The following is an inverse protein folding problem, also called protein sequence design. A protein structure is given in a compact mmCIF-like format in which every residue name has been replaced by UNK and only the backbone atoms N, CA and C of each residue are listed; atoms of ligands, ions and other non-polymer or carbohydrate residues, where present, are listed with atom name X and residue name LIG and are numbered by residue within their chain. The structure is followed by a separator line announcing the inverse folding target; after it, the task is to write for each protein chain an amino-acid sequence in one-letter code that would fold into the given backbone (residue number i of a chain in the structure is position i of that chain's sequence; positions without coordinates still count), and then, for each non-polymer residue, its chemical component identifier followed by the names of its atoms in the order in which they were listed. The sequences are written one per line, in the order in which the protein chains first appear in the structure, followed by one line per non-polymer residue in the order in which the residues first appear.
data_IF_654485794091
#
_entry.id   IF_654485794091
#
_cell.length_a   1.000
_cell.length_b   1.000
_cell.length_c   1.000
_cell.angle_alpha   90.00
_cell.angle_beta   90.00
_cell.angle_gamma   90.00
#
_symmetry.space_group_name_H-M   'P 1'
#
loop_
_entity.id
_entity.type
_entity.pdbx_description
1 polymer ?
#
# COMPACT_ATOMS: atom_id res chain seq x y z
N UNK A 1 10.01 -10.89 -10.35
CA UNK A 1 9.14 -10.47 -8.97
C UNK A 1 9.77 -11.80 -8.12
N UNK A 2 10.59 -12.02 -6.97
CA UNK A 2 10.18 -12.89 -6.38
C UNK A 2 9.10 -12.68 -5.79
N UNK A 3 8.53 -14.83 -5.46
CA UNK A 3 6.76 -14.47 -4.80
C UNK A 3 6.59 -13.91 -3.36
N UNK A 4 7.14 -13.03 -2.91
CA UNK A 4 7.38 -12.50 -1.42
C UNK A 4 6.79 -11.08 -1.73
N UNK A 5 7.06 -10.49 -2.64
CA UNK A 5 6.88 -9.07 -3.37
C UNK A 5 5.84 -9.39 -4.06
N UNK A 6 5.12 -10.48 -4.85
CA UNK A 6 3.68 -10.86 -5.50
C UNK A 6 2.84 -10.71 -4.10
N UNK A 7 2.92 -11.82 -2.97
CA UNK A 7 2.04 -11.45 -1.73
C UNK A 7 1.81 -9.93 -1.16
N UNK A 8 2.35 -8.73 -1.72
CA UNK A 8 1.76 -7.39 -1.07
C UNK A 8 2.03 -6.29 -1.99
N UNK A 9 1.77 -7.22 -3.44
CA UNK A 9 1.33 -6.15 -4.32
C UNK A 9 -0.15 -5.48 -4.55
N UNK A 10 -0.81 -5.38 -3.75
CA UNK A 10 -2.22 -4.72 -3.59
C UNK A 10 -2.26 -3.38 -4.14
N UNK A 11 -3.59 -3.41 -4.75
CA UNK A 11 -3.97 -2.00 -5.48
C UNK A 11 -4.96 -1.39 -4.42
N UNK A 12 -5.91 -2.17 -3.80
CA UNK A 12 -6.92 -1.53 -2.59
C UNK A 12 -7.14 -2.30 -1.43
N UNK A 13 -6.19 -2.33 -0.81
CA UNK A 13 -6.26 -3.97 0.07
C UNK A 13 -7.24 -2.82 1.67
N UNK A 14 -7.71 -3.70 1.99
CA UNK A 14 -9.27 -3.67 3.16
C UNK A 14 -8.56 -3.36 4.34
N UNK A 15 -9.00 -2.08 5.70
CA UNK A 15 -8.73 -2.58 6.69
C UNK A 15 -9.54 -3.24 7.48
N UNK A 16 -9.73 -3.80 8.41
CA UNK A 16 -10.16 -4.58 9.38
C UNK A 16 -10.40 -5.24 10.47
N UNK A 17 -11.07 -4.34 11.53
CA UNK A 17 -10.19 -4.34 13.30
C UNK A 17 -10.11 -5.65 13.57
N UNK A 18 -8.94 -6.07 14.14
CA UNK A 18 -8.44 -7.35 14.85
C UNK A 18 -9.92 -8.10 15.71
N UNK A 19 -10.45 -7.24 16.55
CA UNK A 19 -12.13 -7.31 16.99
C UNK A 19 -12.65 -7.83 16.53
N UNK A 20 -12.93 -8.06 15.01
CA UNK A 20 -13.92 -8.18 14.20
C UNK A 20 -13.78 -9.85 13.40
N UNK A 21 -13.65 -10.87 14.01
CA UNK A 21 -13.50 -11.42 12.99
C UNK A 21 -14.14 -12.33 12.14
N UNK A 22 -15.25 -11.81 12.18
CA UNK A 22 -16.53 -12.11 11.38
C UNK A 22 -16.46 -11.17 10.36
N UNK A 23 -15.95 -10.28 9.96
CA UNK A 23 -15.63 -9.34 8.92
C UNK A 23 -14.50 -9.55 8.14
N UNK A 24 -13.53 -10.79 8.58
CA UNK A 24 -11.81 -11.13 7.71
C UNK A 24 -12.69 -11.69 6.36
N UNK A 25 -13.45 -12.47 6.57
CA UNK A 25 -13.39 -13.09 4.85
C UNK A 25 -14.82 -12.48 4.41
N UNK A 26 -15.63 -11.70 4.62
CA UNK A 26 -16.82 -10.82 4.29
C UNK A 26 -15.54 -9.29 3.53
N UNK A 27 -14.64 -9.09 4.31
CA UNK A 27 -13.60 -8.01 3.57
C UNK A 27 -13.21 -8.46 2.41
N UNK A 28 -12.41 -9.84 2.54
CA UNK A 28 -11.81 -10.60 1.16
C UNK A 28 -12.67 -11.16 -0.07
N UNK A 29 -13.97 -10.95 0.75
CA UNK A 29 -15.21 -11.35 -0.72
C UNK A 29 -15.57 -9.96 -0.88
N UNK A 30 -15.22 -8.85 -0.39
CA UNK A 30 -15.77 -7.13 -1.13
C UNK A 30 -15.23 -6.78 -2.29
N UNK A 31 -14.23 -7.72 -2.89
CA UNK A 31 -13.45 -7.29 -4.39
C UNK A 31 -12.27 -6.89 -3.55
N UNK A 32 -11.88 -6.96 -2.56
CA UNK A 32 -10.55 -6.11 -1.99
C UNK A 32 -9.15 -7.36 -2.44
N UNK A 33 -8.08 -6.46 -2.85
CA UNK A 33 -7.19 -7.94 -3.05
C UNK A 33 -6.24 -8.19 -2.09
N UNK A 34 -6.58 -7.42 -0.79
CA UNK A 34 -5.70 -8.07 0.23
C UNK A 34 -6.66 -7.54 1.89
N UNK A 35 -6.10 -7.85 2.98
CA UNK A 35 -7.27 -7.70 3.96
C UNK A 35 -6.15 -7.38 4.94
N UNK A 36 -6.16 -6.29 5.33
CA UNK A 36 -5.30 -5.35 6.56
C UNK A 36 -6.15 -5.76 8.17
N UNK A 37 -5.73 -6.85 8.81
CA UNK A 37 -6.31 -6.80 10.17
C UNK A 37 -5.56 -5.67 11.09
N UNK A 38 -6.20 -5.24 11.70
CA UNK A 38 -5.39 -4.01 13.09
C UNK A 38 -5.71 -4.19 14.08
N UNK A 39 -4.26 -4.34 14.42
CA UNK A 39 -4.33 -4.36 15.93
C UNK A 39 -4.03 -2.97 16.72
N UNK A 40 -4.01 -1.76 15.65
CA UNK A 40 -3.18 -0.63 16.43
C UNK A 40 -4.64 0.26 16.20
N UNK A 41 -4.48 1.55 15.95
CA UNK A 41 -6.04 2.85 15.72
C UNK A 41 -7.39 2.28 15.96
N UNK A 42 -7.60 0.79 15.33
CA UNK A 42 -8.98 0.36 14.96
C UNK A 42 -9.24 -0.57 16.37
N UNK A 43 -8.37 -0.51 17.49
CA UNK A 43 -8.66 -1.32 18.41
C UNK A 43 -8.35 -0.84 19.85
N UNK A 44 -9.11 0.00 20.92
CA UNK A 44 -8.80 0.36 22.11
C UNK A 44 -7.88 -0.44 22.79
N UNK A 45 -7.58 0.67 23.87
CA UNK A 45 -6.26 0.29 24.67
C UNK A 45 -5.94 -1.09 24.97
N UNK A 46 -7.22 -1.28 26.24
CA UNK A 46 -7.82 -1.87 27.08
C UNK A 46 -8.38 -3.51 26.08
N UNK A 47 -8.16 -3.36 25.26
CA UNK A 47 -8.61 -4.36 24.04
C UNK A 47 -7.42 -5.03 23.46
N UNK A 48 -6.51 -4.38 22.91
CA UNK A 48 -5.40 -4.44 22.05
C UNK A 48 -4.78 -6.43 22.58
N UNK A 49 -4.40 -6.36 23.85
CA UNK A 49 -4.30 -8.54 24.03
C UNK A 49 -5.44 -9.24 24.09
N UNK A 50 -6.44 -8.84 24.39
CA UNK A 50 -7.88 -9.52 23.62
C UNK A 50 -8.06 -9.38 22.24
N UNK A 51 -7.93 -8.53 21.21
CA UNK A 51 -7.52 -8.50 20.17
C UNK A 51 -6.67 -9.63 19.25
N UNK A 52 -5.56 -9.54 19.76
CA UNK A 52 -4.37 -10.15 19.71
C UNK A 52 -4.55 -11.09 19.88
N UNK A 53 -5.15 -11.88 21.05
CA UNK A 53 -5.75 -13.58 21.02
C UNK A 53 -6.77 -14.20 20.41
N UNK A 54 -7.75 -12.92 19.58
CA UNK A 54 -8.92 -13.56 19.04
C UNK A 54 -8.23 -13.65 17.16
N UNK A 55 -7.18 -12.91 16.99
CA UNK A 55 -6.32 -12.84 15.69
C UNK A 55 -6.25 -13.91 15.16
N UNK A 56 -4.86 -14.27 16.81
CA UNK A 56 -4.39 -16.03 16.34
C UNK A 56 -4.93 -16.87 16.70
N UNK A 57 -6.45 -17.02 17.42
CA UNK A 57 -7.30 -18.16 17.42
C UNK A 57 -7.72 -18.13 16.03
N UNK A 58 -8.24 -16.94 15.68
CA UNK A 58 -8.91 -17.14 14.18
C UNK A 58 -8.53 -17.95 12.86
N UNK A 59 -9.34 -18.28 12.00
CA UNK A 59 -9.23 -18.70 10.43
C UNK A 59 -8.83 -17.15 9.46
N UNK A 60 -7.82 -17.18 8.89
CA UNK A 60 -7.37 -15.85 8.30
C UNK A 60 -7.71 -16.02 6.47
N UNK A 61 -8.37 -15.20 5.58
CA UNK A 61 -8.37 -15.36 4.64
C UNK A 61 -7.01 -15.19 4.04
N UNK A 62 -6.84 -15.44 2.83
CA UNK A 62 -5.72 -15.33 1.69
C UNK A 62 -5.13 -14.30 1.59
N UNK A 63 -3.93 -13.72 1.28
CA UNK A 63 -3.60 -12.67 1.56
C UNK A 63 -4.03 -11.40 2.36
N UNK A 64 -3.90 -12.27 3.73
CA UNK A 64 -4.30 -11.37 5.07
C UNK A 64 -2.77 -10.69 5.26
N UNK A 65 -2.83 -8.72 5.44
CA UNK A 65 -1.53 -8.72 6.20
C UNK A 65 -2.25 -8.19 7.67
N UNK A 66 -0.96 -7.81 8.64
CA UNK A 66 -2.12 -7.29 10.45
C UNK A 66 -0.67 -6.19 10.31
N UNK A 67 -1.39 -5.20 10.50
CA UNK A 67 -0.82 -4.03 11.26
C UNK A 67 -0.65 -4.08 13.01
N UNK A 68 0.22 -4.75 12.98
CA UNK A 68 1.08 -4.67 14.47
C UNK A 68 0.88 -3.37 15.26
N UNK A 69 1.01 -2.87 16.49
CA UNK A 69 1.34 -1.76 17.18
C UNK A 69 2.92 -1.16 16.96
N UNK A 70 2.59 0.17 16.95
CA UNK A 70 3.64 0.96 16.64
C UNK A 70 5.00 0.11 17.54
N UNK A 71 6.35 0.30 16.82
CA UNK A 71 7.58 0.28 17.91
C UNK A 71 7.53 1.17 18.65
N UNK A 72 8.51 0.57 20.07
CA UNK A 72 8.38 1.53 21.19
C UNK A 72 7.05 1.47 22.24
N UNK A 73 5.88 0.71 21.56
CA UNK A 73 4.54 0.41 22.60
C UNK A 73 4.60 -0.52 23.66
N UNK A 74 3.88 -0.85 24.45
CA UNK A 74 4.21 -2.25 25.29
C UNK A 74 3.07 -3.59 24.60
N UNK A 75 2.54 -3.26 23.37
CA UNK A 75 2.10 -4.14 22.55
C UNK A 75 3.08 -5.06 21.50
N UNK A 76 3.63 -4.07 21.17
CA UNK A 76 4.61 -4.42 19.81
C UNK A 76 5.57 -5.59 19.67
N UNK A 77 5.84 -6.15 20.97
CA UNK A 77 6.77 -7.02 20.90
C UNK A 77 6.04 -8.42 20.97
N UNK A 78 4.72 -8.30 21.99
CA UNK A 78 4.20 -9.12 21.61
C UNK A 78 3.16 -9.70 20.24
N UNK A 79 3.05 -8.27 19.67
CA UNK A 79 1.78 -8.33 18.03
C UNK A 79 3.02 -9.20 17.56
N UNK A 80 4.38 -9.03 17.22
CA UNK A 80 4.67 -9.63 16.42
C UNK A 80 5.48 -10.71 16.56
N UNK A 81 6.03 -11.39 18.08
CA UNK A 81 6.13 -12.53 18.23
C UNK A 81 4.70 -13.19 17.63
N UNK A 82 3.17 -13.01 18.03
CA UNK A 82 2.48 -13.88 17.66
C UNK A 82 2.04 -13.58 16.45
N UNK A 83 2.94 -13.03 15.27
CA UNK A 83 2.57 -13.43 13.76
C UNK A 83 3.20 -14.36 13.27
N UNK A 84 3.73 -15.02 13.88
CA UNK A 84 5.23 -16.17 13.81
C UNK A 84 3.92 -17.52 13.61
N UNK A 85 4.28 -17.84 12.50
CA UNK A 85 3.74 -19.24 11.97
C UNK A 85 2.28 -18.56 11.52
N UNK A 86 1.90 -17.80 11.42
CA UNK A 86 -0.31 -17.75 11.05
C UNK A 86 -0.25 -17.49 9.54
N UNK A 87 0.46 -17.71 8.91
CA UNK A 87 0.45 -17.82 7.15
C UNK A 87 -0.19 -16.74 6.20
N UNK A 88 0.17 -15.52 7.34
CA UNK A 88 0.07 -14.38 6.44
C UNK A 88 0.87 -13.87 5.51
N UNK A 89 0.14 -12.87 4.81
CA UNK A 89 1.26 -12.43 3.08
C UNK A 89 2.24 -11.03 3.97
N UNK A 90 2.52 -11.39 5.30
CA UNK A 90 3.47 -9.89 5.70
C UNK A 90 2.25 -9.19 7.06
N UNK A 91 3.39 -8.26 7.34
CA UNK A 91 2.92 -7.19 8.17
C UNK A 91 2.83 -5.92 7.95
N UNK A 92 1.99 -5.10 8.37
CA UNK A 92 2.42 -3.58 8.38
C UNK A 92 2.77 -2.96 9.55
N UNK A 93 3.94 -2.17 9.72
CA UNK A 93 4.98 -1.54 10.40
C UNK A 93 4.38 -0.11 10.25
N UNK A 94 3.31 0.15 11.76
CA UNK A 94 3.33 1.90 11.52
C UNK A 94 3.87 2.65 12.58
N UNK A 95 4.06 3.93 11.81
CA UNK A 95 5.20 5.14 12.75
C UNK A 95 6.89 4.07 12.19
N UNK A 96 7.07 3.77 10.99
CA UNK A 96 8.30 3.56 10.90
C UNK A 96 9.02 4.31 10.44
N UNK A 97 10.57 4.79 11.55
CA UNK A 97 11.00 6.17 11.14
C UNK A 97 12.25 5.61 10.80
N UNK A 98 13.10 4.37 11.57
CA UNK A 98 14.33 3.98 11.42
C UNK A 98 14.41 2.73 10.87
N UNK A 99 15.71 2.41 10.15
CA UNK A 99 16.58 0.80 10.01
C UNK A 99 16.08 0.05 11.89
N UNK A 100 16.54 0.42 12.45
CA UNK A 100 16.32 -0.32 13.90
C UNK A 100 14.99 -0.62 13.86
N UNK A 101 13.67 -0.19 13.90
CA UNK A 101 12.84 -0.69 13.98
C UNK A 101 12.35 -1.95 12.95
N UNK A 102 12.84 -1.68 11.49
CA UNK A 102 12.38 -2.84 10.65
C UNK A 102 13.26 -4.11 11.21
N UNK A 103 14.64 -4.27 11.53
CA UNK A 103 15.83 -4.82 11.87
C UNK A 103 14.85 -5.14 13.43
N UNK A 104 14.19 -5.21 13.94
CA UNK A 104 13.70 -5.66 15.05
C UNK A 104 13.14 -6.73 14.69
N UNK A 105 11.77 -6.44 13.82
CA UNK A 105 10.69 -7.11 12.87
C UNK A 105 11.91 -8.32 12.55
N UNK A 106 12.18 -8.21 11.76
CA UNK A 106 12.87 -8.89 10.97
C UNK A 106 13.79 -9.87 11.62
N UNK A 107 14.32 -9.70 12.93
CA UNK A 107 14.80 -10.78 13.87
C UNK A 107 14.00 -11.77 14.35
N UNK A 108 12.87 -11.88 14.63
CA UNK A 108 11.53 -12.00 15.22
C UNK A 108 10.97 -13.16 13.76
N UNK A 109 10.68 -12.17 12.29
CA UNK A 109 9.67 -13.04 11.66
C UNK A 109 10.86 -13.40 10.29
N UNK A 110 11.78 -12.77 10.33
CA UNK A 110 12.65 -13.39 9.30
C UNK A 110 12.03 -13.00 8.01
N UNK A 111 12.46 -12.92 6.66
CA UNK A 111 11.89 -12.88 5.49
C UNK A 111 10.32 -12.80 5.17
N UNK A 112 9.48 -12.89 6.27
CA UNK A 112 8.09 -12.19 5.99
C UNK A 112 7.74 -10.67 5.69
N UNK A 113 7.41 -10.84 4.61
CA UNK A 113 6.73 -9.02 3.62
C UNK A 113 6.91 -8.01 5.24
N UNK A 114 7.38 -6.91 5.39
CA UNK A 114 7.00 -5.74 5.69
C UNK A 114 6.16 -4.69 4.88
N UNK A 115 5.33 -4.15 4.79
CA UNK A 115 4.69 -2.75 4.72
C UNK A 115 5.03 -1.71 5.40
N UNK A 116 6.46 -1.23 5.66
CA UNK A 116 6.34 0.13 6.34
C UNK A 116 5.66 1.44 6.64
N UNK A 117 4.42 1.80 7.21
CA UNK A 117 3.79 2.88 6.69
C UNK A 117 4.27 4.51 7.83
N UNK A 118 4.62 5.36 6.72
CA UNK A 118 5.48 6.28 6.88
C UNK A 118 4.42 7.32 7.20
N UNK A 119 3.83 8.09 8.68
CA UNK A 119 2.85 8.81 9.53
C UNK A 119 3.64 10.01 9.81
N UNK A 120 4.62 10.23 10.04
CA UNK A 120 5.54 11.42 10.92
C UNK A 120 6.33 11.80 10.47
N UNK A 121 6.52 12.82 10.67
CA UNK A 121 7.83 14.16 10.47
C UNK A 121 9.53 13.17 10.23
N UNK A 122 9.57 12.20 11.25
CA UNK A 122 10.48 11.23 11.25
C UNK A 122 10.47 10.40 10.09
N UNK A 123 9.55 9.58 10.06
CA UNK A 123 9.58 8.59 9.07
C UNK A 123 9.21 9.50 7.29
N UNK A 124 9.21 10.64 7.19
CA UNK A 124 9.57 10.97 6.08
C UNK A 124 11.01 11.27 6.32
N UNK A 125 11.48 12.05 7.14
CA UNK A 125 12.98 12.71 6.96
C UNK A 125 13.78 11.21 7.00
N UNK A 126 13.74 9.83 7.73
CA UNK A 126 14.23 9.17 7.46
C UNK A 126 13.60 7.73 6.39
N UNK A 127 12.81 8.04 5.64
CA UNK A 127 12.31 7.09 5.00
C UNK A 127 13.08 6.37 3.48
N UNK A 128 14.26 7.33 3.40
CA UNK A 128 15.22 6.40 2.56
C UNK A 128 15.96 4.94 2.97
N UNK A 129 16.01 5.54 4.36
CA UNK A 129 16.71 4.48 4.95
C UNK A 129 15.80 3.09 5.52
N UNK A 130 14.55 3.48 5.72
CA UNK A 130 13.37 2.95 5.89
C UNK A 130 13.21 1.31 5.11
N UNK A 131 12.49 2.75 3.34
CA UNK A 131 12.84 1.86 2.21
C UNK A 131 13.70 0.89 2.20
N UNK A 132 14.98 1.10 2.37
CA UNK A 132 15.95 0.08 2.00
C UNK A 132 16.07 -1.48 3.21
N UNK A 133 15.09 -1.44 4.27
CA UNK A 133 14.66 -2.42 5.34
C UNK A 133 13.49 -2.83 4.95
N UNK A 134 12.61 -2.35 4.07
CA UNK A 134 11.09 -2.16 3.48
C UNK A 134 11.29 -3.48 2.47
N UNK A 135 9.87 -4.05 1.89
CA UNK A 135 9.31 -4.64 0.71
C UNK A 135 8.90 -3.88 0.35
N UNK A 136 7.55 -2.50 1.00
CA UNK A 136 7.29 -2.02 0.44
C UNK A 136 6.48 -0.83 1.50
N UNK A 137 6.45 0.96 0.89
CA UNK A 137 6.09 1.95 1.77
C UNK A 137 4.34 1.95 1.89
N UNK A 138 3.82 2.48 2.80
CA UNK A 138 2.89 3.16 2.27
C UNK A 138 2.53 4.64 3.20
N UNK A 139 1.63 5.59 3.18
CA UNK A 139 1.79 6.82 3.17
C UNK A 139 0.64 7.02 4.19
N UNK A 140 1.00 6.86 5.55
CA UNK A 140 -0.17 7.78 6.86
C UNK A 140 -0.48 9.23 7.01
N UNK A 141 -0.95 9.55 5.68
CA UNK A 141 -1.20 11.24 5.82
C UNK A 141 -1.78 12.27 7.03
N UNK A 142 -2.90 11.36 7.20
CA UNK A 142 -3.36 11.59 8.10
C UNK A 142 -2.43 12.24 9.62
N UNK A 143 -1.82 10.95 10.09
CA UNK A 143 -0.86 11.15 10.73
C UNK A 143 -0.01 11.96 10.80
N UNK A 144 0.91 11.72 9.79
CA UNK A 144 1.58 12.98 8.99
C UNK A 144 1.44 14.37 9.30
N UNK A 145 0.05 14.95 9.10
CA UNK A 145 -1.08 16.19 8.95
C UNK A 145 -0.92 16.53 10.64
N UNK A 146 -0.93 15.70 11.35
CA UNK A 146 -1.45 16.11 12.42
C UNK A 146 0.02 16.42 13.34
N UNK A 147 1.32 15.22 13.09
CA UNK A 147 2.24 15.03 13.36
C UNK A 147 2.82 16.44 13.34
N UNK A 148 2.90 17.47 12.07
CA UNK A 148 3.81 18.50 11.33
C UNK A 148 2.92 19.64 11.85
N UNK A 149 1.38 19.34 11.71
CA UNK A 149 0.40 20.51 11.77
C UNK A 149 0.00 21.02 10.71
N UNK A 150 0.07 20.46 9.65
CA UNK A 150 -0.22 20.92 8.06
C UNK A 150 -1.38 20.37 7.59
N UNK A 151 -2.54 21.09 6.75
CA UNK A 151 -3.64 20.70 6.16
C UNK A 151 -3.47 19.15 5.42
N UNK A 152 -4.11 18.59 5.25
CA UNK A 152 -4.27 17.62 4.31
C UNK A 152 -4.47 17.75 2.98
N UNK A 153 -4.73 18.78 2.68
CA UNK A 153 -4.47 19.27 0.88
C UNK A 153 -3.42 18.78 0.44
N UNK A 154 -3.66 18.73 -0.75
CA UNK A 154 -2.55 17.95 -1.66
C UNK A 154 -1.49 18.83 -1.66
N UNK A 155 -1.25 19.82 -1.79
CA UNK A 155 -0.35 20.83 -2.12
C UNK A 155 0.30 20.57 -0.72
N UNK A 156 0.29 20.80 0.36
CA UNK A 156 0.76 20.55 1.57
C UNK A 156 1.28 19.31 2.12
N UNK A 157 0.94 18.32 1.09
CA UNK A 157 1.45 16.73 1.70
C UNK A 157 2.21 16.49 0.21
N UNK A 158 2.18 17.32 -0.34
CA UNK A 158 3.02 16.84 -2.19
C UNK A 158 4.63 16.38 -1.93
N UNK A 159 4.83 17.44 -0.81
CA UNK A 159 6.51 17.04 -0.76
C UNK A 159 6.87 15.69 -0.51
N UNK A 160 6.27 15.46 0.96
CA UNK A 160 5.70 13.89 1.37
C UNK A 160 5.62 12.87 0.65
N UNK A 161 4.70 12.99 -0.41
CA UNK A 161 4.46 11.99 -1.24
C UNK A 161 5.91 11.79 -1.97
N UNK A 162 5.93 12.49 -2.46
CA UNK A 162 7.54 12.60 -3.71
C UNK A 162 8.23 12.22 -3.35
N UNK A 163 8.78 12.83 -1.83
CA UNK A 163 9.81 11.47 -1.02
C UNK A 163 9.72 10.19 -1.08
N UNK A 164 8.70 9.78 -0.70
CA UNK A 164 8.24 8.72 -0.40
C UNK A 164 8.14 7.85 -2.00
N UNK A 165 7.70 8.28 -2.69
CA UNK A 165 7.66 7.54 -4.02
C UNK A 165 9.15 7.61 -4.85
N UNK A 166 9.70 7.98 -4.39
CA UNK A 166 11.20 8.60 -4.94
C UNK A 166 12.33 7.47 -3.63
N UNK A 167 11.84 7.31 -2.88
CA UNK A 167 12.39 6.46 -1.75
C UNK A 167 12.39 5.07 -2.18
N UNK A 168 10.91 4.85 -2.23
CA UNK A 168 10.21 3.41 -2.61
C UNK A 168 11.29 3.20 -4.34
N UNK A 169 10.97 3.76 -4.77
CA UNK A 169 11.97 3.41 -6.32
C UNK A 169 13.63 3.01 -6.40
N UNK A 170 13.91 4.24 -5.40
CA UNK A 170 15.40 4.29 -5.52
C UNK A 170 15.59 2.60 -4.52
N UNK A 171 15.25 2.47 -3.45
CA UNK A 171 15.39 0.87 -3.08
C UNK A 171 14.37 -0.15 -3.91
N UNK A 172 14.45 0.26 -4.84
CA UNK A 172 13.85 -0.76 -5.68
C UNK A 172 12.64 -1.54 -5.58
N UNK A 173 11.82 -0.87 -4.71
CA UNK A 173 10.49 -1.48 -4.10
C UNK A 173 9.27 -1.44 -5.07
N UNK A 174 8.36 -2.34 -4.20
CA UNK A 174 7.15 -1.76 -5.49
C UNK A 174 6.60 -0.63 -5.36
N UNK A 175 5.80 0.21 -6.02
CA UNK A 175 5.05 1.58 -5.90
C UNK A 175 4.40 1.49 -4.13
N UNK A 176 4.81 2.54 -3.66
CA UNK A 176 4.35 2.63 -2.70
C UNK A 176 2.47 2.61 -2.41
N UNK A 177 1.92 2.06 -1.52
CA UNK A 177 0.67 2.66 -1.05
C UNK A 177 0.33 4.17 -0.83
N UNK A 178 -1.14 4.87 -1.04
CA UNK A 178 -1.40 6.01 -0.63
C UNK A 178 -2.75 5.72 0.71
N UNK A 179 -2.24 6.56 1.42
CA UNK A 179 -3.22 6.52 2.68
C UNK A 179 -4.92 6.61 2.24
N UNK A 180 -5.05 6.54 3.29
CA UNK A 180 -6.83 6.30 3.25
C UNK A 180 -8.04 7.55 2.55
N UNK A 181 -9.18 7.69 2.32
CA UNK A 181 -9.31 8.56 1.82
C UNK A 181 -10.87 8.35 2.93
N UNK A 182 -11.13 9.32 4.05
CA UNK A 182 -11.71 9.81 5.34
C UNK A 182 -13.21 9.40 5.13
N UNK A 183 -14.00 10.01 4.00
CA UNK A 183 -15.20 9.75 3.42
C UNK A 183 -14.95 8.09 2.67
N UNK A 184 -16.13 7.35 2.73
CA UNK A 184 -16.73 6.68 2.24
C UNK A 184 -18.15 6.25 1.53
N UNK A 185 -18.54 7.66 1.56
CA UNK A 185 -20.02 7.75 0.73
C UNK A 185 -19.91 8.76 -0.48
N UNK A 186 -18.85 9.50 -0.41
CA UNK A 186 -18.62 9.85 -2.20
C UNK A 186 -17.79 9.29 -3.15
N UNK A 187 -18.31 8.16 -4.04
CA UNK A 187 -17.14 7.57 -4.79
C UNK A 187 -16.41 7.87 -5.79
N UNK A 188 -17.04 9.25 -5.76
CA UNK A 188 -16.13 10.12 -6.96
C UNK A 188 -15.20 10.74 -6.42
N UNK A 189 -15.20 11.43 -4.76
CA UNK A 189 -13.39 11.84 -4.34
C UNK A 189 -12.63 10.53 -4.17
N UNK A 190 -13.29 8.98 -3.92
CA UNK A 190 -12.16 7.91 -3.68
C UNK A 190 -11.89 7.91 -5.21
N UNK A 191 -12.29 8.05 -5.92
CA UNK A 191 -11.62 7.81 -7.41
C UNK A 191 -10.76 8.91 -7.77
N UNK A 192 -11.32 10.22 -7.62
CA UNK A 192 -10.14 11.06 -7.92
C UNK A 192 -8.91 10.92 -6.69
N UNK A 193 -9.01 11.06 -5.54
CA UNK A 193 -7.96 10.46 -4.70
C UNK A 193 -6.90 9.34 -5.38
N UNK A 194 -7.19 8.12 -5.80
CA UNK A 194 -6.50 7.01 -6.35
C UNK A 194 -5.92 7.53 -7.52
N UNK A 195 -7.03 8.47 -8.76
CA UNK A 195 -6.27 8.63 -10.08
C UNK A 195 -4.91 9.99 -9.12
N UNK A 196 -4.79 10.43 -8.87
CA UNK A 196 -3.89 11.47 -8.39
C UNK A 196 -2.64 10.84 -7.50
N UNK A 197 -2.93 9.59 -6.74
CA UNK A 197 -2.35 8.95 -6.29
C UNK A 197 -1.45 8.48 -7.72
N UNK A 198 -2.00 7.53 -8.06
CA UNK A 198 -1.55 7.21 -9.08
C UNK A 198 -0.68 8.04 -10.21
N UNK A 199 -1.07 9.45 -10.83
CA UNK A 199 -0.32 10.13 -11.11
C UNK A 199 1.04 10.46 -10.69
N UNK A 200 1.03 10.38 -9.07
CA UNK A 200 2.21 10.49 -8.68
C UNK A 200 3.15 9.63 -8.34
N UNK A 201 2.73 8.39 -8.88
CA UNK A 201 3.41 7.38 -8.60
C UNK A 201 3.71 6.23 -7.86
N UNK A 202 2.18 6.16 -6.94
CA UNK A 202 1.59 5.05 -6.24
C UNK A 202 1.28 3.91 -6.31
N UNK A 203 1.15 2.52 -6.09
CA UNK A 203 0.91 1.53 -6.78
C UNK A 203 -0.30 0.95 -6.11
N UNK A 204 -1.33 1.59 -5.83
CA UNK A 204 -2.42 1.60 -4.64
C UNK A 204 -2.89 2.37 -3.32
N UNK A 205 -4.02 2.31 -3.08
CA UNK A 205 -4.63 3.19 -1.66
C UNK A 205 -5.35 2.18 -1.53
N UNK A 206 -4.59 2.61 0.42
CA UNK A 206 -5.07 1.64 1.69
C UNK A 206 -7.15 2.28 1.79
N UNK A 207 -7.92 1.10 2.11
CA UNK A 207 -9.38 1.42 2.00
C UNK A 207 -9.72 1.16 3.09
N UNK A 208 -11.19 1.85 4.35
CA UNK A 208 -11.37 1.79 5.56
C UNK A 208 -12.97 1.61 4.71
N UNK A 209 -13.40 1.33 4.07
CA UNK A 209 -15.06 0.63 3.62
C UNK A 209 -15.07 -0.23 2.52
N UNK A 210 -15.66 -1.27 2.53
CA UNK A 210 -15.73 -1.94 0.79
C UNK A 210 -16.27 -0.89 -0.20
N UNK A 211 -17.06 0.06 0.41
CA UNK A 211 -17.37 1.26 -1.07
C UNK A 211 -16.23 1.81 -1.31
N UNK A 212 -15.24 1.81 -0.89
CA UNK A 212 -14.15 2.54 -1.64
C UNK A 212 -12.96 1.45 -2.71
N UNK A 213 -13.41 0.19 -2.58
CA UNK A 213 -12.71 -0.58 -3.67
C UNK A 213 -13.10 -0.49 -4.92
N UNK A 214 -13.66 -0.34 -5.50
CA UNK A 214 -14.39 -0.03 -6.85
C UNK A 214 -13.96 1.31 -7.08
N UNK A 215 -14.21 2.51 -6.94
CA UNK A 215 -13.74 3.71 -7.21
C UNK A 215 -12.24 3.79 -7.06
N UNK A 216 -11.30 2.62 -6.08
CA UNK A 216 -10.19 3.07 -6.06
C UNK A 216 -9.69 1.80 -7.03
N UNK A 217 -9.89 1.02 -7.36
CA UNK A 217 -9.49 0.24 -8.67
C UNK A 217 -9.70 1.13 -10.16
N UNK A 218 -11.06 1.79 -10.25
CA UNK A 218 -10.92 2.63 -11.19
C UNK A 218 -10.33 4.07 -11.17
N UNK A 219 -9.48 4.68 -10.11
CA UNK A 219 -8.82 5.69 -10.06
C UNK A 219 -7.47 5.30 -10.42
N UNK A 220 -7.26 4.09 -10.31
CA UNK A 220 -5.57 3.39 -10.85
C UNK A 220 -5.38 3.16 -12.04
N UNK A 221 -6.74 2.83 -12.77
CA UNK A 221 -6.83 2.17 -14.00
C UNK A 221 -6.22 3.46 -15.28
N UNK A 222 -5.39 2.81 -15.81
CA UNK A 222 -5.26 3.95 -16.57
C UNK A 222 -6.40 4.50 -17.83
N UNK A 223 -6.62 5.50 -18.25
CA UNK A 223 -7.41 5.77 -19.68
C UNK A 223 -7.61 4.87 -20.53
N UNK A 224 -8.66 4.59 -21.30
CA UNK A 224 -8.82 3.52 -22.42
C UNK A 224 -7.94 4.08 -23.93
N UNK A 225 -7.76 5.29 -23.67
CA UNK A 225 -7.33 5.88 -24.76
C UNK A 225 -5.14 5.95 -24.38
N UNK A 226 -4.82 6.23 -23.26
CA UNK A 226 -3.59 5.76 -22.57
C UNK A 226 -3.27 4.20 -22.90
N UNK A 227 -4.21 3.17 -22.98
CA UNK A 227 -3.86 2.07 -22.90
C UNK A 227 -3.49 1.26 -24.87
N UNK A 228 -4.95 2.33 -25.75
CA UNK A 228 -4.64 1.83 -26.66
C UNK A 228 -3.57 2.77 -27.45
N UNK A 229 -2.96 4.11 -26.86
CA UNK A 229 -1.83 4.15 -27.29
C UNK A 229 -0.56 4.07 -26.68
N UNK A 230 -0.61 3.15 -25.56
CA UNK A 230 0.76 2.00 -25.22
C UNK A 230 1.03 0.94 -26.27
N UNK A 231 -0.38 0.22 -26.15
CA UNK A 231 -0.63 -0.61 -27.61
C UNK A 231 0.33 -0.68 -28.90
N UNK A 232 -0.13 0.61 -29.23
CA UNK A 232 0.58 0.52 -30.60
C UNK A 232 2.12 1.21 -30.20
N UNK A 233 2.66 1.31 -29.55
CA UNK A 233 3.84 1.65 -28.86
C UNK A 233 4.67 -0.14 -28.95
N UNK A 234 3.64 -0.45 -27.94
CA UNK A 234 4.17 -1.83 -27.73
C UNK A 234 4.45 -2.41 -28.93
N UNK A 235 3.51 -2.54 -30.14
CA UNK A 235 3.52 -2.97 -30.72
C UNK A 235 4.43 -2.59 -32.67
N UNK A 236 5.17 -1.13 -32.14
CA UNK A 236 5.96 -0.66 -33.27
C UNK A 236 7.12 -1.08 -33.34
N UNK A 237 7.64 -2.58 -32.95
CA UNK A 237 8.92 -3.03 -33.04
C UNK A 237 10.41 -2.50 -32.14
N UNK A 238 11.35 -2.73 -32.36
CA UNK A 238 12.65 -2.54 -31.27
C UNK A 238 13.25 -1.40 -32.78
N UNK A 239 14.46 -0.37 -31.32
CA UNK A 239 14.97 1.00 -32.51
C UNK A 239 14.04 2.29 -32.00
N UNK A 240 13.95 3.41 -32.77
CA UNK A 240 13.48 4.71 -32.68
C UNK A 240 12.81 4.63 -34.13
N UNK A 241 11.51 4.53 -33.96
CA UNK A 241 10.38 4.51 -34.67
C UNK A 241 9.58 6.05 -34.81
N UNK A 242 8.81 6.35 -35.84
CA UNK A 242 7.97 7.18 -35.72
C UNK A 242 6.34 6.29 -35.56
N UNK A 243 5.53 7.07 -34.53
CA UNK A 243 4.39 6.75 -33.93
C UNK A 243 3.61 7.97 -33.83
N UNK A 244 2.42 8.13 -34.62
CA UNK A 244 1.61 9.34 -34.47
C UNK A 244 1.95 10.38 -34.54
N UNK A 245 3.53 10.90 -35.67
CA UNK A 245 3.98 11.87 -35.12
C UNK A 245 5.25 12.14 -34.47
N UNK A 246 5.12 11.36 -33.86
CA UNK A 246 6.43 11.03 -32.02
C UNK A 246 7.01 10.36 -32.03
N UNK A 247 8.33 10.41 -32.03
CA UNK A 247 9.47 9.75 -32.00
C UNK A 247 9.39 8.81 -30.99
N UNK A 248 9.46 7.76 -30.86
CA UNK A 248 9.11 6.53 -30.27
C UNK A 248 10.60 6.37 -29.69
N UNK A 249 11.50 6.16 -28.44
CA UNK A 249 12.44 5.96 -27.78
C UNK A 249 12.24 5.39 -26.70
N UNK A 250 13.22 4.89 -26.01
CA UNK A 250 13.72 4.15 -24.84
C UNK A 250 12.70 4.51 -23.47
N UNK A 251 12.60 5.80 -23.19
CA UNK A 251 11.74 6.61 -22.35
C UNK A 251 10.08 6.46 -22.76
N UNK A 252 9.84 6.23 -23.88
CA UNK A 252 8.84 6.73 -24.27
C UNK A 252 7.94 4.71 -24.54
N UNK A 253 8.84 3.64 -24.69
CA UNK A 253 8.56 2.12 -24.59
C UNK A 253 8.00 2.09 -23.02
N UNK A 254 9.10 2.65 -22.08
CA UNK A 254 9.17 2.63 -20.74
C UNK A 254 7.96 2.90 -20.20
N UNK A 255 7.38 3.90 -20.46
CA UNK A 255 5.95 4.74 -20.28
C UNK A 255 4.78 3.56 -21.06
N UNK A 256 5.02 3.34 -21.72
CA UNK A 256 4.19 2.29 -22.62
C UNK A 256 4.06 1.08 -21.66
N UNK A 257 5.19 0.22 -21.30
CA UNK A 257 5.28 -0.71 -20.77
C UNK A 257 4.41 -0.64 -19.54
N UNK A 258 5.09 0.50 -18.37
CA UNK A 258 4.12 0.72 -17.14
C UNK A 258 2.53 1.14 -17.54
N UNK A 259 1.86 1.67 -18.56
CA UNK A 259 0.81 1.72 -18.87
C UNK A 259 -0.28 0.13 -18.63
N UNK A 260 0.31 -0.56 -20.10
CA UNK A 260 0.17 -1.53 -19.89
C UNK A 260 0.04 -2.59 -18.73
N UNK A 261 1.53 -2.55 -17.87
CA UNK A 261 1.16 -3.29 -16.42
C UNK A 261 0.39 -2.91 -15.60
N UNK A 262 0.05 -1.72 -15.40
CA UNK A 262 -0.94 -0.86 -14.51
C UNK A 262 -2.31 -1.35 -15.19
N UNK A 263 -2.90 -1.79 -16.00
CA UNK A 263 -4.15 -2.28 -16.60
C UNK A 263 -4.32 -3.31 -16.38
N UNK A 264 -3.55 -4.30 -16.70
CA UNK A 264 -3.33 -5.66 -16.35
C UNK A 264 -3.36 -5.75 -14.85
N UNK A 265 -2.90 -4.86 -13.67
CA UNK A 265 -3.05 -5.01 -12.47
C UNK A 265 -4.31 -5.13 -11.83
N UNK A 266 -4.70 -3.76 -12.57
CA UNK A 266 -6.28 -3.43 -12.59
C UNK A 266 -7.09 -4.63 -12.56
N UNK A 267 -7.41 -5.34 -13.98
CA UNK A 267 -8.19 -6.40 -14.50
C UNK A 267 -7.53 -7.72 -13.83
N UNK A 268 -6.81 -7.46 -13.38
CA UNK A 268 -6.23 -9.09 -12.29
C UNK A 268 -6.82 -8.53 -10.68
N UNK A 269 -6.80 -7.29 -10.26
CA UNK A 269 -7.60 -7.26 -9.13
C UNK A 269 -8.95 -6.98 -9.39
N UNK A 270 -9.94 -7.40 -10.20
CA UNK A 270 -11.08 -7.27 -10.60
C UNK A 270 -12.43 -9.00 -10.41
N UNK A 271 -10.83 -9.88 -11.14
CA UNK A 271 -11.17 -11.75 -11.29
C UNK A 271 -10.88 -11.63 -9.46
#
# INVERSE_FOLDING_TARGET
MTSALARIGFLAPLFVPATRPDRYFKAAASGADGVIIDLEDAVAANEKDAARATLVAASLPPNSIVRVNAFGTRWHEADVVAMKGLGIAGIMLPKAETAGHLESVRAVLGDLPVISLIESAHGVAGVREVAAHSDRLAFGYIDFSADVGCSMERDALLMARAEIVLASRLAGLLPPLEGVTPSFDDPALVEDDARYAASMGFGGKLCIHPKQIAPTLAGFRPPQKDIDWATRIANSGDGAVSVDGMMVDAPVRLRAQRILAAAKACDSARG
#
